data_IF_411187261658
#
_entry.id   IF_411187261658
#
_cell.length_a   1.000
_cell.length_b   1.000
_cell.length_c   1.000
_cell.angle_alpha   90.00
_cell.angle_beta   90.00
_cell.angle_gamma   90.00
#
_symmetry.space_group_name_H-M   'P 1'
#
loop_
_entity.id
_entity.type
_entity.pdbx_description
1 polymer ?
#
# COMPACT_ATOMS: atom_id res chain seq x y z
N UNK A 1 -6.06 -17.65 4.21
CA UNK A 1 -5.91 -16.21 3.51
C UNK A 1 -4.82 -15.47 4.32
N UNK A 2 -4.30 -14.59 3.56
CA UNK A 2 -3.49 -14.18 4.37
C UNK A 2 -3.86 -12.97 5.56
N UNK A 3 -3.29 -12.92 6.52
CA UNK A 3 -4.12 -11.64 6.94
C UNK A 3 -3.68 -10.45 6.77
N UNK A 4 -4.82 -9.05 6.94
CA UNK A 4 -5.18 -8.14 6.19
C UNK A 4 -4.93 -7.00 7.01
N UNK A 5 -4.07 -5.96 6.67
CA UNK A 5 -4.13 -4.95 7.63
C UNK A 5 -4.77 -3.67 6.51
N UNK A 6 -5.57 -2.94 7.06
CA UNK A 6 -6.04 -1.36 6.63
C UNK A 6 -4.75 -0.45 6.35
N UNK A 7 -4.45 0.30 5.39
CA UNK A 7 -3.44 1.39 5.17
C UNK A 7 -4.50 2.74 4.13
N UNK A 8 -3.24 3.51 4.70
CA UNK A 8 -4.31 5.44 4.15
C UNK A 8 -3.09 4.63 2.53
N UNK A 9 -3.56 5.05 1.65
CA UNK A 9 -2.95 4.37 0.19
C UNK A 9 -2.21 5.43 -0.20
N UNK A 10 -2.30 6.90 -0.08
CA UNK A 10 -1.19 7.76 -0.41
C UNK A 10 -0.18 7.44 0.54
N UNK A 11 0.05 7.45 2.05
CA UNK A 11 0.62 7.58 2.79
C UNK A 11 1.52 5.93 2.21
N UNK A 12 1.10 4.99 2.10
CA UNK A 12 1.52 3.77 2.06
C UNK A 12 2.14 3.67 0.39
N UNK A 13 1.68 4.36 -0.24
CA UNK A 13 2.39 4.57 -1.75
C UNK A 13 3.25 5.58 -1.78
N UNK A 14 3.63 6.80 -0.56
CA UNK A 14 4.58 7.26 -0.75
C UNK A 14 6.09 6.85 0.14
N UNK A 15 5.87 5.95 0.93
CA UNK A 15 6.84 4.58 1.65
C UNK A 15 6.95 3.53 0.76
N UNK A 16 6.12 3.31 0.45
CA UNK A 16 6.46 1.90 -0.68
C UNK A 16 7.72 1.78 -1.44
N UNK A 17 8.72 1.37 -1.11
CA UNK A 17 9.76 0.81 -2.04
C UNK A 17 10.05 0.79 -3.52
N UNK A 18 8.71 0.79 -4.05
CA UNK A 18 8.74 0.58 -5.79
C UNK A 18 8.54 2.15 -6.31
N UNK A 19 7.61 2.77 -5.26
CA UNK A 19 7.22 4.52 -5.55
C UNK A 19 8.03 5.36 -5.66
N UNK A 20 8.03 6.30 -6.78
CA UNK A 20 8.70 7.01 -7.04
C UNK A 20 7.54 8.26 -7.92
N UNK A 21 8.11 9.83 -7.11
CA UNK A 21 7.30 11.01 -7.43
C UNK A 21 7.94 11.76 -8.77
N UNK A 22 7.06 12.48 -9.41
CA UNK A 22 7.74 13.30 -10.77
C UNK A 22 7.86 12.48 -11.95
N UNK A 23 6.68 11.22 -12.08
CA UNK A 23 6.80 10.34 -13.48
C UNK A 23 6.11 11.09 -14.37
N UNK A 24 6.20 10.78 -15.75
CA UNK A 24 5.18 11.72 -16.30
C UNK A 24 4.27 11.33 -16.81
N UNK A 25 4.00 10.54 -16.36
CA UNK A 25 2.57 10.17 -16.49
C UNK A 25 1.60 9.74 -14.61
N UNK A 26 0.60 9.13 -14.88
CA UNK A 26 -0.12 8.66 -13.97
C UNK A 26 -0.19 10.43 -12.46
N UNK A 27 -0.76 11.56 -13.23
CA UNK A 27 -0.33 12.95 -11.70
C UNK A 27 0.83 12.89 -11.43
N UNK A 28 2.15 12.10 -11.81
CA UNK A 28 3.73 12.10 -11.08
C UNK A 28 3.73 10.91 -10.32
N UNK A 29 2.85 10.11 -10.52
CA UNK A 29 2.71 9.03 -9.19
C UNK A 29 3.45 7.37 -10.54
N UNK A 30 4.88 7.52 -10.20
CA UNK A 30 4.99 6.22 -10.47
C UNK A 30 5.81 5.20 -9.96
N UNK A 31 5.27 4.14 -10.27
CA UNK A 31 6.23 2.51 -9.99
C UNK A 31 7.27 1.97 -10.56
N UNK A 32 7.95 1.52 -9.60
CA UNK A 32 9.16 0.60 -10.02
C UNK A 32 8.99 -0.99 -10.29
N UNK A 33 7.61 -1.04 -9.92
CA UNK A 33 7.64 -2.94 -9.38
C UNK A 33 7.77 -3.73 -10.58
N UNK A 34 8.00 -4.43 -10.54
CA UNK A 34 8.37 -5.82 -12.40
C UNK A 34 7.22 -5.78 -12.86
N UNK A 35 6.66 -6.08 -11.57
CA UNK A 35 5.43 -6.75 -12.31
C UNK A 35 4.06 -5.60 -12.16
N UNK A 36 4.35 -4.19 -12.23
CA UNK A 36 3.33 -3.20 -12.40
C UNK A 36 2.56 -3.44 -12.84
N UNK A 37 1.02 -3.23 -12.54
CA UNK A 37 -0.14 -3.60 -12.80
C UNK A 37 -0.53 -2.80 -14.34
N UNK A 38 -0.16 -1.72 -13.85
CA UNK A 38 -0.42 -0.40 -14.89
C UNK A 38 0.48 0.62 -15.57
N UNK A 39 0.79 0.54 -17.09
CA UNK A 39 2.00 1.71 -17.34
C UNK A 39 0.74 2.38 -18.65
N UNK A 40 1.34 3.72 -18.62
CA UNK A 40 1.43 4.61 -19.84
C UNK A 40 2.66 5.04 -20.26
N UNK A 41 2.58 5.46 -21.73
CA UNK A 41 3.34 6.09 -22.43
C UNK A 41 4.14 7.51 -22.19
N UNK A 42 5.64 7.80 -21.62
CA UNK A 42 5.99 9.31 -21.55
C UNK A 42 5.79 9.84 -22.92
N UNK A 43 6.19 11.05 -22.90
CA UNK A 43 6.20 11.97 -24.33
C UNK A 43 7.28 10.97 -25.25
N UNK A 44 8.43 10.37 -24.85
CA UNK A 44 8.96 9.63 -25.82
C UNK A 44 8.63 8.35 -26.15
N UNK A 45 7.31 7.99 -25.89
CA UNK A 45 6.75 6.71 -26.57
C UNK A 45 7.44 5.74 -25.08
N UNK A 46 7.93 6.12 -23.73
CA UNK A 46 8.61 4.93 -23.34
C UNK A 46 7.76 4.20 -22.14
N UNK A 47 7.74 3.00 -21.84
CA UNK A 47 6.30 2.57 -20.94
C UNK A 47 7.19 3.13 -19.29
N UNK A 48 6.34 3.68 -18.80
CA UNK A 48 6.51 4.06 -17.53
C UNK A 48 5.44 3.36 -16.39
N UNK A 49 5.30 2.62 -15.48
CA UNK A 49 4.65 2.25 -14.43
C UNK A 49 4.03 3.45 -13.36
N UNK A 50 2.46 2.92 -13.28
CA UNK A 50 1.51 3.94 -12.14
C UNK A 50 1.43 3.43 -11.23
N UNK A 51 1.69 4.08 -10.43
CA UNK A 51 1.05 3.65 -8.82
C UNK A 51 -0.04 4.03 -8.68
N UNK A 52 -0.94 3.18 -8.61
CA UNK A 52 -2.41 3.08 -8.97
C UNK A 52 -3.56 2.19 -8.14
N UNK A 53 -4.23 2.61 -7.16
CA UNK A 53 -4.41 1.60 -6.43
C UNK A 53 -5.57 0.31 -6.95
N UNK A 54 -5.83 0.26 -7.88
CA UNK A 54 -7.17 -0.35 -8.36
C UNK A 54 -6.53 -1.55 -9.12
N UNK A 55 -4.69 -1.11 -9.45
CA UNK A 55 -4.55 -2.40 -9.99
C UNK A 55 -3.00 -2.57 -9.31
N UNK A 56 -2.71 -2.29 -8.24
CA UNK A 56 -1.46 -2.55 -7.53
C UNK A 56 -1.35 -3.57 -7.63
N UNK A 57 -0.40 -4.67 -7.70
CA UNK A 57 -0.26 -5.91 -7.10
C UNK A 57 -0.06 -6.21 -5.90
N UNK A 58 0.05 -5.43 -4.98
CA UNK A 58 1.06 -5.00 -3.70
C UNK A 58 -0.34 -4.95 -2.78
N UNK A 59 -1.33 -4.30 -3.43
CA UNK A 59 -2.49 -4.02 -2.28
C UNK A 59 -4.06 -4.10 -3.00
N UNK A 60 -4.57 -4.13 -2.04
CA UNK A 60 -6.42 -4.51 -2.67
C UNK A 60 -7.11 -3.21 -2.65
N UNK A 61 -7.61 -2.18 -3.23
CA UNK A 61 -8.60 -1.58 -2.72
C UNK A 61 -9.67 -1.85 -1.82
N UNK A 62 -9.85 -1.10 -0.80
CA UNK A 62 -10.55 -1.47 0.37
C UNK A 62 -12.00 -1.13 -0.01
N UNK A 63 -12.85 -2.14 0.47
CA UNK A 63 -14.26 -1.85 -0.21
C UNK A 63 -14.98 -2.54 1.51
N UNK A 64 -16.53 -1.95 1.34
CA UNK A 64 -17.47 -2.39 2.67
C UNK A 64 -17.31 -3.89 2.66
N UNK A 65 -17.40 -4.94 1.68
CA UNK A 65 -17.33 -6.25 2.00
C UNK A 65 -16.10 -6.63 2.72
N UNK A 66 -14.77 -5.78 2.61
CA UNK A 66 -13.81 -6.23 3.75
C UNK A 66 -14.04 -6.42 5.25
N UNK A 67 -15.39 -5.59 5.50
CA UNK A 67 -15.45 -5.38 6.87
C UNK A 67 -16.02 -6.49 7.35
N UNK A 68 -16.54 -7.37 6.24
CA UNK A 68 -17.43 -8.99 6.77
C UNK A 68 -15.79 -9.90 7.52
N UNK A 69 -14.73 -9.56 7.17
CA UNK A 69 -13.55 -10.53 7.25
C UNK A 69 -13.47 -9.72 8.75
N UNK A 70 -13.62 -10.85 9.70
CA UNK A 70 -13.14 -10.36 11.42
C UNK A 70 -11.49 -10.84 11.02
N UNK A 71 -10.87 -11.33 10.75
CA UNK A 71 -9.21 -11.47 10.85
C UNK A 71 -8.46 -10.32 10.17
N UNK A 72 -9.47 -9.11 9.58
CA UNK A 72 -9.01 -7.52 8.75
C UNK A 72 -8.04 -7.12 10.19
N UNK A 73 -7.13 -6.41 10.27
CA UNK A 73 -7.20 -5.57 11.23
C UNK A 73 -6.94 -4.00 10.81
N UNK A 74 -8.06 -2.99 11.10
CA UNK A 74 -8.71 -2.05 11.07
C UNK A 74 -7.45 -0.76 11.52
N UNK A 75 -5.98 -0.83 11.53
CA UNK A 75 -5.34 -0.22 12.22
C UNK A 75 -5.77 0.87 13.02
N UNK A 76 -5.95 0.03 13.97
CA UNK A 76 -6.85 0.67 15.55
C UNK A 76 -8.29 1.11 15.19
N UNK A 77 -8.55 1.34 14.11
CA UNK A 77 -9.97 2.05 13.66
C UNK A 77 -10.97 0.84 14.07
N UNK A 78 -12.37 1.66 14.52
CA UNK A 78 -13.56 1.07 14.92
C UNK A 78 -14.50 1.15 13.55
N UNK A 79 -15.55 -0.13 13.03
CA UNK A 79 -15.80 -0.16 11.96
C UNK A 79 -16.62 0.55 12.20
N UNK A 80 -17.23 1.49 12.75
CA UNK A 80 -18.05 2.67 12.37
C UNK A 80 -17.68 3.74 11.88
N UNK A 81 -16.01 3.95 11.97
CA UNK A 81 -15.61 5.23 11.29
C UNK A 81 -15.60 5.21 9.69
N UNK A 82 -16.36 3.85 9.15
CA UNK A 82 -16.37 3.67 7.88
C UNK A 82 -17.94 4.12 7.50
N UNK A 83 -18.53 4.37 8.09
CA UNK A 83 -20.27 4.63 7.78
C UNK A 83 -20.28 6.23 8.21
N UNK A 84 -20.72 7.06 6.77
CA UNK A 84 -21.03 8.50 7.09
C UNK A 84 -22.53 8.24 8.39
N UNK A 85 -22.93 9.43 8.43
CA UNK A 85 -23.88 10.00 9.45
C UNK A 85 -25.14 9.07 9.16
N UNK A 86 -25.37 8.66 7.61
CA UNK A 86 -26.39 7.92 7.15
C UNK A 86 -26.31 6.62 7.07
N UNK A 87 -25.36 6.30 7.00
CA UNK A 87 -24.85 4.85 7.23
C UNK A 87 -24.66 4.21 5.97
N UNK A 88 -24.08 5.13 5.25
CA UNK A 88 -23.71 4.67 4.27
C UNK A 88 -21.95 4.60 3.92
N UNK A 89 -21.61 3.90 3.18
CA UNK A 89 -20.14 3.21 3.68
C UNK A 89 -19.02 4.25 2.68
N UNK A 90 -18.10 4.93 3.46
CA UNK A 90 -17.59 6.00 3.15
C UNK A 90 -16.42 6.14 3.39
N UNK A 91 -15.64 5.49 2.05
CA UNK A 91 -13.81 4.84 2.36
C UNK A 91 -13.10 6.39 1.24
N UNK A 92 -14.22 7.10 0.54
CA UNK A 92 -13.61 8.18 -0.80
C UNK A 92 -12.59 7.44 -1.21
N UNK A 93 -12.56 6.40 -1.58
CA UNK A 93 -11.46 5.56 -2.19
C UNK A 93 -9.84 5.82 -1.92
N UNK A 94 -9.75 5.83 -0.33
CA UNK A 94 -8.40 6.84 0.05
C UNK A 94 -8.01 5.41 0.63
N UNK A 95 -8.56 4.27 0.96
CA UNK A 95 -7.87 2.96 1.78
C UNK A 95 -7.47 1.63 0.70
N UNK A 96 -6.59 1.12 1.15
CA UNK A 96 -6.34 0.14 0.90
C UNK A 96 -6.44 -1.14 2.23
N UNK A 97 -5.88 -2.58 1.76
CA UNK A 97 -5.36 -3.94 2.19
C UNK A 97 -5.01 -3.92 1.55
N UNK A 98 -3.67 -4.49 2.88
CA UNK A 98 -2.03 -4.78 2.62
C UNK A 98 -2.31 -6.33 3.06
N UNK A 99 -1.59 -7.71 2.41
CA UNK A 99 -1.29 -9.01 3.37
C UNK A 99 -0.34 -8.67 4.53
N UNK A 100 -0.29 -9.40 4.69
CA UNK A 100 0.85 -9.66 6.20
C UNK A 100 0.74 -10.91 6.80
N UNK A 101 1.97 -11.10 7.79
CA UNK A 101 2.07 -12.46 8.35
C UNK A 101 2.76 -13.16 7.22
N UNK A 102 2.72 -14.63 7.72
CA UNK A 102 3.94 -15.40 7.24
C UNK A 102 3.29 -15.89 5.70
N UNK A 103 2.30 -15.83 5.30
CA UNK A 103 1.57 -15.70 4.04
C UNK A 103 1.55 -14.62 2.82
N UNK A 104 2.10 -13.35 3.39
CA UNK A 104 2.49 -12.41 2.69
C UNK A 104 3.78 -12.86 1.73
N UNK A 105 3.23 -11.99 0.50
CA UNK A 105 4.74 -12.01 -0.47
C UNK A 105 5.38 -11.21 -0.15
N UNK A 106 6.58 -11.12 -0.58
CA UNK A 106 8.63 -10.47 -0.20
C UNK A 106 7.68 -9.24 -0.15
N UNK A 107 6.85 -8.97 -1.53
CA UNK A 107 6.50 -7.57 -1.79
C UNK A 107 5.24 -6.53 -0.67
N UNK A 108 4.77 -7.70 -0.73
CA UNK A 108 3.81 -6.85 1.01
C UNK A 108 4.41 -7.03 1.69
N UNK A 109 4.97 -7.67 2.29
CA UNK A 109 5.78 -7.64 3.59
C UNK A 109 6.73 -6.52 3.46
N UNK A 110 7.82 -6.43 2.81
CA UNK A 110 8.51 -4.65 2.47
C UNK A 110 7.51 -3.58 2.08
N UNK A 111 6.50 -3.31 1.55
CA UNK A 111 5.73 -2.32 1.33
C UNK A 111 5.07 -1.93 3.06
N UNK A 112 4.76 -2.96 3.66
CA UNK A 112 4.19 -3.10 4.84
C UNK A 112 5.13 -2.35 5.70
N UNK A 113 6.03 -2.97 6.21
CA UNK A 113 7.44 -3.27 6.53
C UNK A 113 7.77 -1.11 6.28
N UNK A 114 7.73 -1.05 5.38
CA UNK A 114 7.96 0.62 5.31
C UNK A 114 6.97 1.59 5.16
N UNK A 115 5.43 1.20 4.98
CA UNK A 115 4.15 1.78 6.05
C UNK A 115 4.24 1.98 7.17
N UNK A 116 4.60 0.78 8.03
CA UNK A 116 4.48 0.34 9.46
C UNK A 116 5.75 1.42 10.57
N UNK A 117 6.93 1.52 9.54
CA UNK A 117 8.57 2.12 10.22
C UNK A 117 7.71 4.19 9.75
N UNK A 118 7.69 4.18 8.68
CA UNK A 118 6.68 5.55 8.64
C UNK A 118 5.79 6.28 9.95
N UNK A 119 4.30 4.96 10.02
CA UNK A 119 3.92 5.55 11.05
C UNK A 119 4.21 5.40 12.43
N UNK A 120 5.56 4.14 12.94
CA UNK A 120 5.98 4.37 14.27
C UNK A 120 7.45 5.29 13.92
N UNK A 121 7.86 6.09 13.06
CA UNK A 121 8.70 7.07 13.11
C UNK A 121 9.14 7.90 14.35
N UNK A 122 8.44 8.19 15.20
CA UNK A 122 9.02 8.46 16.57
C UNK A 122 9.31 7.71 17.94
N UNK A 123 9.13 5.95 17.28
CA UNK A 123 8.83 4.77 18.39
C UNK A 123 10.12 4.34 18.15
N UNK A 124 11.73 4.18 18.98
CA UNK A 124 12.57 4.17 18.85
C UNK A 124 12.84 2.76 19.23
N UNK A 125 12.08 2.24 19.89
CA UNK A 125 12.32 0.76 20.29
C UNK A 125 11.50 -0.09 19.58
N UNK A 126 10.33 0.40 18.94
CA UNK A 126 9.34 0.00 17.46
C UNK A 126 10.68 -0.13 16.42
N UNK A 127 11.32 0.15 16.16
CA UNK A 127 12.22 0.75 15.06
C UNK A 127 13.27 -0.24 15.16
N UNK A 128 14.06 -0.28 16.33
CA UNK A 128 14.51 -1.26 16.89
C UNK A 128 14.71 -2.72 16.60
N UNK A 129 12.93 -3.46 16.86
CA UNK A 129 13.00 -4.70 16.65
C UNK A 129 12.62 -4.88 15.64
N UNK A 130 12.10 -3.63 14.53
CA UNK A 130 11.54 -3.81 13.15
C UNK A 130 13.05 -3.04 11.99
N UNK A 131 13.96 -3.36 11.72
CA UNK A 131 15.15 -2.90 10.99
C UNK A 131 14.60 -2.48 9.52
N UNK A 132 14.86 -2.07 8.82
CA UNK A 132 14.87 -1.64 7.62
C UNK A 132 15.38 -2.79 7.19
N UNK A 133 14.62 -3.25 5.97
CA UNK A 133 15.07 -4.20 5.01
C UNK A 133 15.46 -3.28 3.82
N UNK A 134 16.98 -3.82 3.87
CA UNK A 134 17.36 -3.28 2.22
C UNK A 134 17.04 -4.26 1.16
N UNK A 135 16.33 -3.82 0.40
CA UNK A 135 15.71 -4.26 -0.91
C UNK A 135 17.04 -4.95 -1.61
N UNK A 136 17.01 -6.45 -1.55
CA UNK A 136 18.27 -6.97 -2.34
C UNK A 136 17.92 -5.84 -4.04
N UNK A 137 19.21 -5.93 -4.43
CA UNK A 137 18.97 -4.95 -5.96
C UNK A 137 18.91 -6.63 -6.59
N UNK A 138 18.00 -6.21 -7.40
CA UNK A 138 17.87 -7.36 -8.53
C UNK A 138 19.20 -7.26 -8.81
N UNK A 139 19.11 -8.91 -9.17
CA UNK A 139 20.68 -9.15 -9.88
C UNK A 139 20.83 -8.59 -11.30
N UNK A 140 21.70 -7.65 -12.05
CA UNK A 140 21.76 -7.20 -13.19
C UNK A 140 22.35 -8.38 -14.19
#
# INVERSE_FOLDING_TARGET
>A
MAKRVLADFDLFAHTCPYFYNGAPVNNGYGCRYPECGEAEEDDAGQPCGCCHRYTCPICCPFGEEDLDDPELDLDGRGRQEFFDRDGGFADGGELVTVASGDEAGEEERAALLAYNRYLHRYDKEWLEKHPRQEPQSPAR
#
